data_IF_757383375680
#
_entry.id   IF_757383375680
#
_cell.length_a   1.000
_cell.length_b   1.000
_cell.length_c   1.000
_cell.angle_alpha   90.00
_cell.angle_beta   90.00
_cell.angle_gamma   90.00
#
_symmetry.space_group_name_H-M   'P 1'
#
loop_
_entity.id
_entity.type
_entity.pdbx_description
1 polymer ?
#
# COMPACT_ATOMS: atom_id res chain seq x y z
N UNK A 1 55.31 20.58 7.91
CA UNK A 1 54.32 21.21 6.72
C UNK A 1 53.69 20.38 5.51
N UNK A 2 54.41 19.50 4.83
CA UNK A 2 54.04 18.83 3.89
C UNK A 2 53.16 17.71 4.18
N UNK A 3 53.25 17.53 5.50
CA UNK A 3 52.02 16.31 6.33
C UNK A 3 50.60 16.76 6.29
N UNK A 4 50.39 18.23 6.68
CA UNK A 4 49.06 18.76 7.08
C UNK A 4 48.41 19.09 5.66
N UNK A 5 49.12 19.61 4.85
CA UNK A 5 48.50 20.08 3.54
C UNK A 5 47.80 18.50 2.83
N UNK A 6 48.59 17.35 3.45
CA UNK A 6 47.34 16.27 2.74
C UNK A 6 46.78 15.73 3.13
N UNK A 7 46.39 15.80 4.32
CA UNK A 7 45.69 15.73 5.14
C UNK A 7 44.24 16.52 4.87
N UNK A 8 44.72 18.07 5.03
CA UNK A 8 43.46 18.94 4.83
C UNK A 8 42.78 18.68 3.69
N UNK A 9 43.64 17.99 2.29
CA UNK A 9 43.56 18.16 0.79
C UNK A 9 42.74 16.74 0.53
N UNK A 10 42.96 16.03 1.65
CA UNK A 10 42.22 14.32 1.54
C UNK A 10 40.83 14.65 2.37
N UNK A 11 40.52 15.55 3.40
CA UNK A 11 39.40 15.78 3.93
C UNK A 11 38.72 17.09 3.01
N UNK A 12 38.47 17.46 2.15
CA UNK A 12 37.94 18.65 1.52
C UNK A 12 37.52 17.66 0.59
N UNK A 13 38.63 17.14 -0.39
CA UNK A 13 38.29 15.85 -1.65
C UNK A 13 37.06 14.83 -0.75
N UNK A 14 37.58 14.51 0.40
CA UNK A 14 35.85 13.60 1.17
C UNK A 14 34.88 14.19 1.07
N UNK A 15 34.77 15.56 1.32
CA UNK A 15 33.71 16.51 1.60
C UNK A 15 32.94 17.10 0.62
N UNK A 16 33.61 16.98 -0.74
CA UNK A 16 33.12 17.52 -2.29
C UNK A 16 33.04 16.11 -2.34
N UNK A 17 33.48 14.84 -2.33
CA UNK A 17 32.62 13.56 -2.68
C UNK A 17 31.12 13.43 -2.01
N UNK A 18 31.12 13.53 -1.01
CA UNK A 18 29.51 13.39 -0.03
C UNK A 18 29.25 14.39 -0.56
N UNK A 19 29.43 15.68 -0.48
CA UNK A 19 28.34 16.62 -1.50
C UNK A 19 27.94 16.24 -2.81
N UNK A 20 28.73 15.85 -3.30
CA UNK A 20 28.68 15.26 -5.07
C UNK A 20 27.49 14.38 -4.93
N UNK A 21 27.90 13.52 -3.99
CA UNK A 21 27.04 12.44 -3.67
C UNK A 21 25.55 12.96 -3.48
N UNK A 22 25.22 13.53 -2.18
CA UNK A 22 23.90 13.91 -2.09
C UNK A 22 23.54 15.00 -3.30
N UNK A 23 23.82 15.59 -3.69
CA UNK A 23 22.88 16.39 -4.60
C UNK A 23 23.02 15.14 -5.86
N UNK A 24 23.81 14.52 -6.26
CA UNK A 24 23.50 13.33 -7.04
C UNK A 24 22.33 12.59 -7.40
N UNK A 25 22.28 12.07 -5.70
CA UNK A 25 21.14 11.04 -4.86
C UNK A 25 20.21 11.92 -4.79
N UNK A 26 19.78 13.54 -4.78
CA UNK A 26 18.47 14.34 -4.26
C UNK A 26 17.72 14.11 -5.07
N UNK A 27 17.64 13.99 -6.35
CA UNK A 27 17.08 14.11 -7.64
C UNK A 27 15.96 12.86 -7.50
N UNK A 28 16.46 11.15 -7.32
CA UNK A 28 16.41 10.32 -7.38
C UNK A 28 15.33 10.11 -5.76
N UNK A 29 15.58 10.52 -4.97
CA UNK A 29 15.09 10.55 -3.16
C UNK A 29 14.20 11.11 -3.55
N UNK A 30 13.93 12.31 -3.69
CA UNK A 30 12.83 13.30 -4.24
C UNK A 30 11.63 12.40 -4.93
N UNK A 31 12.19 12.18 -6.17
CA UNK A 31 11.12 11.12 -7.14
C UNK A 31 10.18 10.24 -6.27
N UNK A 32 11.09 9.22 -5.89
CA UNK A 32 10.61 8.25 -4.89
C UNK A 32 9.56 8.25 -4.56
N UNK A 33 10.24 9.13 -3.35
CA UNK A 33 9.39 9.81 -2.33
C UNK A 33 8.08 10.46 -2.60
N UNK A 34 8.24 10.97 -3.65
CA UNK A 34 6.85 11.52 -4.09
C UNK A 34 6.21 10.43 -4.93
N UNK A 35 6.66 9.48 -5.45
CA UNK A 35 5.55 8.56 -6.64
C UNK A 35 5.16 7.33 -5.19
N UNK A 36 5.98 6.69 -4.20
CA UNK A 36 5.46 6.35 -3.04
C UNK A 36 4.35 6.94 -2.59
N UNK A 37 4.78 7.67 -1.72
CA UNK A 37 3.22 8.56 -1.24
C UNK A 37 2.08 8.80 -2.14
N UNK A 38 1.86 9.21 -3.68
CA UNK A 38 1.07 9.14 -4.27
C UNK A 38 0.44 7.70 -4.53
N UNK A 39 1.30 6.51 -4.87
CA UNK A 39 0.99 4.90 -4.77
C UNK A 39 0.30 4.80 -3.45
N UNK A 40 0.68 5.29 -2.26
CA UNK A 40 -0.51 4.97 -0.85
C UNK A 40 -1.42 5.04 -0.94
N UNK A 41 -1.61 7.11 -1.18
CA UNK A 41 -2.95 7.80 -1.14
C UNK A 41 -3.82 6.82 -2.01
N UNK A 42 -3.45 6.68 -3.24
CA UNK A 42 -4.48 6.10 -4.01
C UNK A 42 -4.71 4.77 -3.63
N UNK A 43 -3.86 3.75 -3.28
CA UNK A 43 -4.12 2.30 -2.72
C UNK A 43 -5.18 2.79 -1.32
N UNK A 44 -5.25 3.47 -0.75
CA UNK A 44 -5.73 4.09 0.38
C UNK A 44 -6.97 4.26 0.09
N UNK A 45 -7.35 5.14 -1.17
CA UNK A 45 -8.85 5.84 -1.72
C UNK A 45 -9.10 4.54 -2.25
N UNK A 46 -8.57 3.18 -2.95
CA UNK A 46 -9.11 1.90 -3.90
C UNK A 46 -9.68 1.29 -2.51
N UNK A 47 -8.92 1.29 -1.62
CA UNK A 47 -9.49 0.15 -0.10
C UNK A 47 -10.58 0.86 0.59
N UNK A 48 -10.68 2.08 0.37
CA UNK A 48 -11.69 3.04 1.38
C UNK A 48 -12.92 2.49 0.08
N UNK A 49 -12.84 2.72 -1.25
CA UNK A 49 -13.74 2.59 -1.93
C UNK A 49 -14.64 1.32 -1.46
N UNK A 50 -13.39 -0.02 -1.77
CA UNK A 50 -13.83 -1.29 -1.58
C UNK A 50 -14.40 -1.57 -0.42
N UNK A 51 -14.01 -1.29 0.24
CA UNK A 51 -14.51 -0.89 1.41
C UNK A 51 -15.99 -1.03 1.79
N UNK A 52 -16.73 0.85 1.36
CA UNK A 52 -17.80 0.73 1.21
C UNK A 52 -18.84 -0.08 0.31
N UNK A 53 -18.51 -0.38 -0.83
CA UNK A 53 -19.29 -1.85 -1.78
C UNK A 53 -18.96 -2.74 -0.72
N UNK A 54 -18.25 -3.54 0.10
CA UNK A 54 -18.68 -5.21 0.74
C UNK A 54 -19.05 -4.25 2.24
N UNK A 55 -19.08 -3.33 2.63
CA UNK A 55 -19.91 -2.93 3.82
C UNK A 55 -21.22 -3.21 3.42
N UNK A 56 -21.67 -2.73 2.14
CA UNK A 56 -23.14 -2.80 1.54
C UNK A 56 -23.77 -4.32 1.33
N UNK A 57 -23.11 -5.39 1.00
CA UNK A 57 -22.94 -6.84 0.60
C UNK A 57 -23.12 -6.94 2.25
N UNK A 58 -22.59 -6.76 3.44
CA UNK A 58 -22.88 -7.19 4.61
C UNK A 58 -23.89 -6.89 5.17
N UNK A 59 -24.27 -5.41 5.34
CA UNK A 59 -25.51 -4.84 5.80
C UNK A 59 -26.75 -5.14 4.71
N UNK A 60 -26.83 -5.92 4.26
CA UNK A 60 -27.87 -6.90 3.70
C UNK A 60 -28.11 -7.82 3.56
N UNK A 61 -27.64 -8.58 4.33
CA UNK A 61 -27.42 -9.86 5.14
C UNK A 61 -26.82 -10.57 6.31
N UNK A 62 -26.61 -9.43 7.22
CA UNK A 62 -25.74 -9.29 8.37
C UNK A 62 -25.30 -10.92 8.82
N UNK A 63 -26.45 -11.75 8.91
CA UNK A 63 -25.68 -13.04 9.75
C UNK A 63 -25.46 -14.11 8.74
N UNK A 64 -25.11 -13.91 7.34
CA UNK A 64 -24.70 -14.59 6.19
C UNK A 64 -23.95 -14.02 5.45
N UNK A 65 -23.09 -12.89 5.71
CA UNK A 65 -22.71 -12.39 4.53
C UNK A 65 -21.44 -13.13 4.10
N UNK A 66 -20.93 -13.99 4.88
CA UNK A 66 -19.67 -14.78 4.94
C UNK A 66 -19.81 -15.87 3.29
N UNK A 67 -21.57 -15.54 3.18
CA UNK A 67 -21.89 -17.19 2.52
C UNK A 67 -22.39 -16.73 1.02
N UNK A 68 -21.95 -14.97 1.51
CA UNK A 68 -22.22 -14.34 -0.01
C UNK A 68 -21.00 -14.37 -1.27
N UNK A 69 -20.36 -15.24 -1.32
CA UNK A 69 -18.94 -14.96 -2.03
C UNK A 69 -19.40 -14.51 -3.33
N UNK A 70 -20.23 -15.01 -4.12
CA UNK A 70 -20.19 -13.94 -5.66
C UNK A 70 -20.30 -12.37 -5.52
N UNK A 71 -21.42 -11.86 -4.57
CA UNK A 71 -21.42 -10.54 -3.84
C UNK A 71 -20.19 -10.14 -4.04
N UNK A 72 -19.24 -10.33 -2.96
CA UNK A 72 -18.44 -9.84 -2.44
C UNK A 72 -17.14 -10.48 -3.45
N UNK A 73 -17.15 -11.12 -4.29
CA UNK A 73 -16.33 -11.24 -5.64
C UNK A 73 -16.76 -9.66 -6.00
N UNK A 74 -17.98 -10.00 -6.53
CA UNK A 74 -18.24 -8.53 -7.63
C UNK A 74 -17.99 -7.45 -7.13
N UNK A 75 -18.39 -7.34 -5.43
CA UNK A 75 -17.78 -6.01 -5.06
C UNK A 75 -16.50 -5.70 -5.02
N UNK A 76 -15.55 -6.67 -4.90
CA UNK A 76 -14.37 -6.97 -4.73
C UNK A 76 -13.69 -6.54 -6.53
N UNK A 77 -14.21 -7.22 -7.55
CA UNK A 77 -14.10 -6.70 -9.05
C UNK A 77 -14.53 -5.96 -9.38
N UNK A 78 -15.48 -5.04 -8.80
CA UNK A 78 -15.99 -3.58 -9.42
C UNK A 78 -14.80 -2.70 -9.69
N UNK A 79 -14.50 -2.59 -10.85
CA UNK A 79 -13.43 -1.79 -11.10
C UNK A 79 -13.70 0.07 -11.06
N UNK A 80 -13.46 0.08 -9.98
CA UNK A 80 -13.56 1.93 -9.39
C UNK A 80 -12.31 2.52 -9.95
N UNK A 81 -11.28 2.13 -9.39
CA UNK A 81 -9.65 2.78 -10.00
C UNK A 81 -8.62 1.41 -10.04
N UNK A 82 -8.67 0.43 -10.53
CA UNK A 82 -7.39 -0.35 -10.50
C UNK A 82 -6.15 -0.31 -11.45
N UNK A 83 -5.20 -0.43 -9.89
CA UNK A 83 -3.51 -0.61 -10.96
C UNK A 83 -3.99 -2.09 -10.95
N UNK A 84 -2.98 -2.36 -12.46
CA UNK A 84 -3.07 -4.03 -12.98
C UNK A 84 -2.47 -5.11 -11.95
N UNK A 85 -1.74 -4.12 -11.00
CA UNK A 85 -0.95 -5.56 -10.24
C UNK A 85 -1.14 -5.07 -8.75
N UNK A 86 -2.67 -5.28 -8.09
CA UNK A 86 -3.41 -5.17 -6.90
C UNK A 86 -3.82 -6.18 -6.65
N UNK A 87 -4.12 -7.38 -5.22
CA UNK A 87 -4.20 -8.13 -4.73
C UNK A 87 -4.88 -7.84 -3.63
N UNK A 88 -6.25 -7.96 -3.64
CA UNK A 88 -7.50 -8.03 -2.34
C UNK A 88 -7.79 -8.85 -1.96
N UNK A 89 -7.89 -9.02 -0.49
CA UNK A 89 -8.31 -10.33 -0.34
C UNK A 89 -9.05 -9.41 1.64
N UNK A 90 -10.25 -9.91 1.87
CA UNK A 90 -11.55 -10.52 2.54
C UNK A 90 -10.99 -10.92 3.74
N UNK A 91 -10.97 -11.07 4.63
CA UNK A 91 -10.39 -11.86 6.10
C UNK A 91 -11.52 -11.50 7.32
N UNK A 92 -11.94 -12.53 7.33
CA UNK A 92 -13.16 -12.19 8.60
C UNK A 92 -12.21 -12.30 9.69
N UNK A 93 -13.18 -11.90 11.18
CA UNK A 93 -12.67 -11.47 12.47
C UNK A 93 -11.38 -12.80 13.04
N UNK A 94 -11.29 -14.15 12.47
CA UNK A 94 -10.32 -14.82 12.80
C UNK A 94 -9.63 -15.09 11.92
N UNK A 95 -9.02 -14.03 10.94
CA UNK A 95 -8.17 -13.77 9.72
C UNK A 95 -7.87 -14.99 9.21
N UNK A 96 -9.40 -15.86 8.74
CA UNK A 96 -9.58 -16.90 7.62
C UNK A 96 -10.45 -15.94 6.36
N UNK A 97 -8.90 -16.62 5.12
CA UNK A 97 -9.44 -15.99 3.92
C UNK A 97 -11.44 -15.89 3.49
N UNK A 98 -12.02 -15.18 3.16
CA UNK A 98 -13.43 -15.33 3.00
C UNK A 98 -13.69 -15.12 1.24
N UNK A 99 -12.89 -14.21 0.59
CA UNK A 99 -12.81 -13.78 -0.45
C UNK A 99 -11.46 -13.14 -1.03
N UNK A 100 -10.65 -13.42 -2.30
CA UNK A 100 -9.69 -12.73 -2.84
C UNK A 100 -10.38 -12.60 -3.91
N UNK A 101 -9.26 -11.04 -4.76
CA UNK A 101 -9.25 -10.59 -5.99
C UNK A 101 -8.37 -10.24 -6.50
N UNK A 102 -8.01 -10.26 -7.62
CA UNK A 102 -6.91 -10.08 -8.70
C UNK A 102 -5.44 -10.90 -7.77
N UNK A 103 -3.97 -10.30 -9.11
CA UNK A 103 -3.04 -11.22 -8.76
C UNK A 103 -2.23 -10.78 -8.11
N UNK A 104 -1.14 -11.78 -7.68
CA UNK A 104 -0.22 -11.40 -6.19
C UNK A 104 0.71 -10.75 -7.24
N UNK A 105 1.04 -9.65 -6.17
CA UNK A 105 2.28 -8.59 -7.12
C UNK A 105 3.26 -9.18 -6.34
N UNK A 106 4.28 -8.77 -7.85
CA UNK A 106 5.80 -9.12 -7.23
C UNK A 106 6.23 -8.38 -6.50
N UNK A 107 7.21 -8.84 -5.49
CA UNK A 107 8.37 -7.92 -4.84
C UNK A 107 8.94 -6.56 -5.29
N UNK A 108 8.93 -5.55 -4.51
CA UNK A 108 8.29 -5.37 -3.55
C UNK A 108 7.00 -4.85 -4.34
N UNK A 109 6.27 -5.27 -2.72
CA UNK A 109 4.98 -4.91 -2.46
C UNK A 109 4.84 -3.74 -1.59
N UNK A 110 3.23 -3.17 -1.42
CA UNK A 110 2.88 -2.11 -0.81
C UNK A 110 1.57 -2.94 -0.60
N UNK A 111 1.87 -3.50 1.33
CA UNK A 111 0.55 -3.95 1.97
C UNK A 111 -0.37 -3.45 3.07
N UNK A 112 -1.62 -2.93 2.70
CA UNK A 112 -2.64 -1.91 3.35
C UNK A 112 -3.59 -2.71 3.97
N UNK A 113 -4.14 -2.62 5.43
CA UNK A 113 -5.37 -3.19 5.54
C UNK A 113 -6.58 -1.97 6.33
N UNK A 114 -7.68 -2.53 6.14
CA UNK A 114 -8.64 -1.72 7.30
C UNK A 114 -9.96 -2.40 7.10
N UNK A 115 -10.59 -1.85 8.19
CA UNK A 115 -11.28 -2.79 9.11
C UNK A 115 -13.29 -2.50 8.05
N UNK A 116 -13.53 -3.82 8.08
CA UNK A 116 -14.73 -3.37 7.31
C UNK A 116 -16.18 -3.35 8.84
N UNK A 117 -17.28 -2.91 8.30
CA UNK A 117 -17.99 -2.41 9.54
C UNK A 117 -19.74 -2.92 9.46
N UNK A 118 -20.20 -3.29 10.42
CA UNK A 118 -21.35 -3.27 9.88
C UNK A 118 -22.07 -2.69 11.66
N UNK A 119 -23.10 -1.69 10.93
CA UNK A 119 -23.76 -0.89 12.32
C UNK A 119 -22.81 -0.09 13.59
N UNK A 120 -21.26 -0.18 12.98
CA UNK A 120 -20.51 0.59 13.94
C UNK A 120 -19.46 -1.00 14.72
N UNK A 121 -20.06 -2.35 13.99
CA UNK A 121 -18.99 -3.45 14.81
C UNK A 121 -18.09 -3.61 13.33
N UNK A 122 -16.67 -4.19 13.90
CA UNK A 122 -15.82 -4.27 12.73
C UNK A 122 -16.24 -5.96 12.69
N UNK A 123 -16.49 -6.35 11.72
CA UNK A 123 -17.09 -7.95 11.27
C UNK A 123 -16.25 -8.17 10.67
N UNK A 124 -15.19 -7.60 9.94
CA UNK A 124 -14.15 -8.14 8.70
C UNK A 124 -12.68 -7.52 8.59
N UNK A 125 -12.20 -7.89 8.03
CA UNK A 125 -10.54 -6.59 7.21
C UNK A 125 -10.59 -7.14 6.21
N UNK A 126 -10.54 -5.90 5.14
CA UNK A 126 -10.08 -5.72 3.76
C UNK A 126 -8.74 -5.09 3.57
N UNK A 127 -7.85 -5.94 2.88
CA UNK A 127 -6.76 -5.75 2.54
C UNK A 127 -5.90 -6.15 1.42
N UNK A 128 -5.26 -4.94 0.86
CA UNK A 128 -4.29 -4.44 -0.49
C UNK A 128 -3.06 -5.15 -0.14
#
# INVERSE_FOLDING_TARGET
MQTADREITRFVTALAGVSALLVALSIPAIYSYASYGALKAELATTLALKRVLVERVVAQVPEMWSYQIPRLEEALERHVIAHAQSHIHLLDLKGELVVESGEQPEWPVIAMATGVYEYGEQVATLAI
#
